data_IF_418916624443
#
_entry.id   IF_418916624443
#
_cell.length_a   1.000
_cell.length_b   1.000
_cell.length_c   1.000
_cell.angle_alpha   90.00
_cell.angle_beta   90.00
_cell.angle_gamma   90.00
#
_symmetry.space_group_name_H-M   'P 1'
#
loop_
_entity.id
_entity.type
_entity.pdbx_description
1 polymer ?
#
# COMPACT_ATOMS: atom_id res chain seq x y z
N UNK A 1 -15.13 -11.43 27.26
CA UNK A 1 -13.30 -10.75 26.70
C UNK A 1 -13.38 -9.60 27.12
N UNK A 2 -12.73 -8.91 28.20
CA UNK A 2 -12.72 -7.56 28.47
C UNK A 2 -12.89 -6.55 27.10
N UNK A 3 -13.01 -5.61 27.25
CA UNK A 3 -13.25 -4.96 26.25
C UNK A 3 -11.68 -3.92 25.54
N UNK A 4 -10.54 -4.47 26.36
CA UNK A 4 -9.17 -3.95 26.64
C UNK A 4 -8.70 -5.00 25.47
N UNK A 5 -8.94 -6.08 25.90
CA UNK A 5 -8.46 -7.33 25.09
C UNK A 5 -9.16 -7.79 23.69
N UNK A 6 -10.53 -7.48 23.52
CA UNK A 6 -11.14 -7.34 22.27
C UNK A 6 -10.14 -6.28 21.44
N UNK A 7 -9.91 -5.16 21.37
CA UNK A 7 -9.31 -4.04 21.12
C UNK A 7 -7.86 -4.04 20.70
N UNK A 8 -7.20 -4.85 21.77
CA UNK A 8 -5.67 -5.52 21.19
C UNK A 8 -6.20 -6.36 20.00
N UNK A 9 -7.39 -7.42 20.46
CA UNK A 9 -6.97 -8.45 19.59
C UNK A 9 -7.46 -8.47 18.28
N UNK A 10 -8.41 -7.10 18.35
CA UNK A 10 -9.24 -6.93 16.84
C UNK A 10 -7.79 -5.85 16.03
N UNK A 11 -7.79 -5.16 16.47
CA UNK A 11 -5.80 -4.28 16.02
C UNK A 11 -4.93 -5.53 15.37
N UNK A 12 -4.64 -6.18 16.86
CA UNK A 12 -3.57 -7.15 15.92
C UNK A 12 -3.89 -8.31 14.88
N UNK A 13 -5.50 -8.50 14.78
CA UNK A 13 -5.92 -9.63 13.44
C UNK A 13 -5.66 -8.32 12.24
N UNK A 14 -6.29 -6.96 12.77
CA UNK A 14 -6.44 -6.14 11.04
C UNK A 14 -4.84 -6.00 10.88
N UNK A 15 -4.11 -5.58 11.59
CA UNK A 15 -2.38 -5.21 11.58
C UNK A 15 -1.89 -6.38 11.07
N UNK A 16 -1.83 -7.87 11.35
CA UNK A 16 -1.39 -8.45 10.79
C UNK A 16 -2.05 -9.02 9.41
N UNK A 17 -3.75 -8.89 9.07
CA UNK A 17 -3.74 -9.16 7.79
C UNK A 17 -2.77 -8.02 6.60
N UNK A 18 -3.37 -6.64 7.44
CA UNK A 18 -2.63 -5.49 6.88
C UNK A 18 -0.86 -5.16 6.32
N UNK A 19 -0.26 -5.89 6.79
CA UNK A 19 1.25 -5.72 6.94
C UNK A 19 1.67 -6.76 5.82
N UNK A 20 0.97 -8.08 5.23
CA UNK A 20 1.34 -8.61 4.40
C UNK A 20 0.90 -8.06 3.03
N UNK A 21 -0.09 -7.17 2.86
CA UNK A 21 -0.62 -6.40 1.75
C UNK A 21 0.42 -5.37 1.39
N UNK A 22 0.68 -4.54 2.74
CA UNK A 22 1.87 -3.73 2.79
C UNK A 22 2.90 -3.39 2.15
N UNK A 23 3.52 -5.17 2.53
CA UNK A 23 5.15 -5.26 2.31
C UNK A 23 5.49 -5.57 0.97
N UNK A 24 4.03 -5.96 0.14
CA UNK A 24 4.14 -6.35 -1.32
C UNK A 24 3.77 -5.05 -1.96
N UNK A 25 3.15 -4.30 -1.35
CA UNK A 25 2.80 -3.36 -2.31
C UNK A 25 3.96 -2.27 -2.54
N UNK A 26 4.75 -1.90 -1.09
CA UNK A 26 6.03 -1.22 -1.20
C UNK A 26 7.13 -1.93 -2.23
N UNK A 27 7.39 -3.52 -2.04
CA UNK A 27 8.69 -3.48 -2.81
C UNK A 27 8.27 -3.86 -4.21
N UNK A 28 6.86 -4.32 -4.84
CA UNK A 28 6.88 -5.07 -6.25
C UNK A 28 6.66 -3.65 -7.12
N UNK A 29 5.97 -2.21 -6.95
CA UNK A 29 6.57 -1.32 -8.04
C UNK A 29 8.01 -1.24 -8.37
N UNK A 30 8.41 -1.42 -7.31
CA UNK A 30 10.04 -1.31 -6.97
C UNK A 30 10.48 -2.46 -8.37
N UNK A 31 10.08 -3.81 -8.43
CA UNK A 31 10.59 -4.67 -9.23
C UNK A 31 9.91 -4.46 -10.50
N UNK A 32 8.84 -4.14 -10.63
CA UNK A 32 8.25 -3.84 -11.96
C UNK A 32 9.07 -2.53 -12.47
N UNK A 33 9.26 -1.73 -12.18
CA UNK A 33 9.74 -0.60 -12.61
C UNK A 33 11.38 -1.04 -12.85
N UNK A 34 11.99 -1.65 -11.84
CA UNK A 34 13.17 -2.28 -12.54
C UNK A 34 13.40 -3.19 -13.77
N UNK A 35 12.49 -4.11 -13.81
CA UNK A 35 11.95 -4.69 -14.83
C UNK A 35 11.72 -4.23 -16.27
N UNK A 36 11.31 -3.05 -16.07
CA UNK A 36 10.30 -2.51 -17.25
C UNK A 36 11.81 -1.27 -17.70
N UNK A 37 12.72 -1.10 -16.73
CA UNK A 37 13.72 -0.30 -16.78
C UNK A 37 14.71 -1.01 -17.66
N UNK A 38 14.92 -2.45 -17.19
CA UNK A 38 15.59 -3.13 -18.64
C UNK A 38 14.98 -3.86 -19.81
N UNK A 39 13.84 -3.84 -19.68
CA UNK A 39 13.43 -3.54 -20.96
C UNK A 39 13.98 -2.73 -21.85
N UNK A 40 13.36 -1.39 -21.45
CA UNK A 40 14.00 0.06 -22.29
C UNK A 40 15.66 -0.32 -22.21
N UNK A 41 16.58 -0.94 -21.61
CA UNK A 41 18.09 -1.04 -21.95
C UNK A 41 18.05 -1.46 -22.75
N UNK A 42 17.84 -3.60 -22.19
CA UNK A 42 18.25 -4.49 -23.43
C UNK A 42 17.17 -4.57 -24.24
N UNK A 43 16.11 -4.00 -24.57
CA UNK A 43 15.24 -5.07 -25.42
C UNK A 43 14.59 -6.01 -25.37
N UNK A 44 15.09 -6.82 -24.33
CA UNK A 44 14.86 -7.66 -24.35
C UNK A 44 13.05 -8.14 -24.16
N UNK A 45 12.26 -8.62 -24.64
CA UNK A 45 10.87 -8.83 -24.43
C UNK A 45 10.30 -9.36 -23.25
N UNK A 46 10.96 -10.39 -23.04
CA UNK A 46 11.26 -11.52 -21.49
C UNK A 46 10.41 -10.18 -20.03
N UNK A 47 11.47 -9.37 -20.11
CA UNK A 47 11.41 -8.17 -19.05
C UNK A 47 10.04 -7.31 -19.61
N UNK A 48 9.29 -7.38 -20.59
CA UNK A 48 8.16 -6.47 -20.63
C UNK A 48 6.69 -7.11 -20.64
N UNK A 49 6.99 -8.43 -20.63
CA UNK A 49 6.02 -9.87 -20.08
C UNK A 49 6.19 -9.79 -18.54
N UNK A 50 7.30 -9.94 -17.78
CA UNK A 50 7.37 -10.29 -16.54
C UNK A 50 6.47 -8.83 -15.63
N UNK A 51 7.00 -7.38 -16.64
CA UNK A 51 6.44 -6.26 -16.03
C UNK A 51 4.61 -6.13 -16.28
N UNK A 52 4.40 -6.55 -17.30
CA UNK A 52 3.05 -6.60 -17.79
C UNK A 52 2.08 -7.57 -16.73
N UNK A 53 2.58 -8.82 -16.11
CA UNK A 53 1.99 -9.81 -15.46
C UNK A 53 2.11 -9.27 -14.09
N UNK A 54 3.36 -9.07 -13.77
CA UNK A 54 3.29 -8.34 -12.60
C UNK A 54 2.22 -7.34 -12.15
N UNK A 55 2.45 -6.58 -12.94
CA UNK A 55 1.32 -5.39 -12.52
C UNK A 55 -0.54 -6.08 -12.73
N UNK A 56 -0.57 -6.97 -13.31
CA UNK A 56 -2.28 -7.41 -12.47
C UNK A 56 -2.19 -7.67 -11.58
N UNK A 57 -1.54 -8.43 -10.98
CA UNK A 57 -1.45 -9.01 -9.49
C UNK A 57 -1.40 -8.26 -8.37
N UNK A 58 -0.24 -7.26 -9.10
CA UNK A 58 0.10 -6.24 -7.92
C UNK A 58 -1.23 -5.35 -7.70
N UNK A 59 -1.46 -4.46 -8.79
CA UNK A 59 -2.79 -4.13 -8.73
C UNK A 59 -3.97 -4.33 -7.42
N UNK A 60 -4.63 -6.12 -7.60
CA UNK A 60 -5.07 -6.38 -6.57
C UNK A 60 -5.13 -6.37 -5.20
N UNK A 61 -3.75 -6.53 -5.14
CA UNK A 61 -2.88 -6.26 -3.65
C UNK A 61 -3.11 -5.49 -2.93
N UNK A 62 -2.38 -4.48 -4.12
CA UNK A 62 -1.91 -3.03 -3.78
C UNK A 62 -3.54 -2.30 -3.46
N UNK A 63 -4.59 -2.65 -4.10
CA UNK A 63 -6.40 -2.32 -3.25
C UNK A 63 -6.66 -2.98 -2.16
N UNK A 64 -6.03 -4.30 -1.54
CA UNK A 64 -6.57 -4.72 -0.85
C UNK A 64 -5.87 -4.03 0.43
N UNK A 65 -4.31 -3.95 0.21
CA UNK A 65 -3.82 -2.83 0.81
C UNK A 65 -4.39 -1.54 1.35
N UNK A 66 -4.55 -1.09 0.43
CA UNK A 66 -5.19 0.18 0.60
C UNK A 66 -6.45 0.50 1.45
N UNK A 67 -7.42 -0.87 1.12
CA UNK A 67 -8.77 -1.08 2.20
C UNK A 67 -8.05 -1.16 3.55
N UNK A 68 -7.75 -2.02 3.81
CA UNK A 68 -6.93 -2.89 4.82
C UNK A 68 -6.41 -1.44 6.01
N UNK A 69 -5.57 -0.84 5.13
CA UNK A 69 -4.51 0.32 5.89
C UNK A 69 -5.98 1.55 6.24
N UNK A 70 -6.87 2.07 5.58
CA UNK A 70 -8.06 2.32 5.99
C UNK A 70 -8.51 1.90 6.84
N UNK A 71 -9.12 0.89 6.98
CA UNK A 71 -9.65 0.30 8.49
C UNK A 71 -8.80 0.43 9.81
N UNK A 72 -7.16 0.12 9.72
CA UNK A 72 -6.24 0.38 10.86
C UNK A 72 -6.01 2.02 10.81
N UNK A 73 -6.43 3.08 10.45
CA UNK A 73 -6.60 4.48 10.32
C UNK A 73 -8.19 4.95 11.01
N UNK A 74 -9.05 4.39 11.50
CA UNK A 74 -10.14 4.32 12.05
C UNK A 74 -10.05 3.79 13.25
N UNK A 75 -9.69 2.47 13.03
CA UNK A 75 -9.46 1.57 14.33
C UNK A 75 -8.66 2.45 15.80
N UNK A 76 -7.60 3.59 15.12
CA UNK A 76 -6.57 3.60 16.26
C UNK A 76 -7.42 4.94 16.94
N UNK A 77 -8.29 5.70 15.91
CA UNK A 77 -9.42 6.13 16.52
C UNK A 77 -10.37 5.86 17.82
N UNK A 78 -11.10 4.79 17.00
CA UNK A 78 -12.33 3.63 17.55
C UNK A 78 -11.72 3.06 19.00
N UNK A 79 -10.85 2.28 18.62
CA UNK A 79 -10.12 1.67 19.89
C UNK A 79 -9.03 1.93 20.86
N UNK A 80 -8.65 2.99 20.58
CA UNK A 80 -7.48 3.47 21.06
C UNK A 80 -7.47 5.48 21.56
N UNK A 81 -8.98 5.57 22.06
CA UNK A 81 -9.34 7.28 21.81
C UNK A 81 -8.28 7.95 23.05
N UNK A 82 -7.87 7.49 24.15
CA UNK A 82 -6.76 8.00 25.07
C UNK A 82 -5.80 8.33 24.46
N UNK A 83 -4.98 6.56 23.68
CA UNK A 83 -3.95 6.85 23.09
C UNK A 83 -3.96 8.35 22.12
N UNK A 84 -4.86 8.65 21.22
CA UNK A 84 -4.84 9.94 19.86
C UNK A 84 -5.22 10.97 20.82
N UNK A 85 -5.69 10.99 21.73
CA UNK A 85 -5.93 12.38 22.88
C UNK A 85 -4.36 12.75 22.81
N UNK A 86 -3.31 11.70 23.33
CA UNK A 86 -2.25 12.25 23.68
C UNK A 86 -1.13 12.47 22.62
N UNK A 87 -1.23 10.94 21.67
CA UNK A 87 -0.15 10.68 20.67
C UNK A 87 -0.36 11.44 19.69
N UNK A 88 -1.94 11.75 19.30
CA UNK A 88 -2.13 12.07 17.97
C UNK A 88 -1.52 13.59 17.46
N UNK A 89 -1.40 14.09 18.01
CA UNK A 89 -0.96 15.69 17.82
C UNK A 89 0.66 15.69 16.81
N UNK A 90 1.31 14.08 17.32
CA UNK A 90 2.65 13.89 17.42
C UNK A 90 2.63 13.04 15.75
N UNK A 91 1.42 11.87 15.88
CA UNK A 91 1.91 10.74 14.89
C UNK A 91 1.25 10.86 13.64
N UNK A 92 -0.07 12.00 13.94
CA UNK A 92 -0.82 12.69 13.23
C UNK A 92 -0.21 13.00 11.66
N UNK A 93 0.72 13.93 11.95
CA UNK A 93 1.74 14.21 10.44
C UNK A 93 1.84 13.45 10.15
N UNK A 94 3.15 12.26 10.35
CA UNK A 94 3.60 11.62 9.41
C UNK A 94 2.92 10.39 9.28
N UNK A 95 0.80 9.94 9.57
CA UNK A 95 0.29 9.42 8.99
C UNK A 95 -0.03 9.96 7.81
N UNK A 96 -0.49 11.55 7.84
CA UNK A 96 -0.68 12.43 6.81
C UNK A 96 0.32 12.35 5.78
N UNK A 97 1.80 12.47 6.13
CA UNK A 97 2.28 11.95 5.05
C UNK A 97 2.47 10.43 4.28
N UNK A 98 1.78 9.68 4.69
CA UNK A 98 1.90 8.32 4.43
C UNK A 98 1.25 8.59 3.19
N UNK A 99 -0.17 8.69 3.92
CA UNK A 99 -1.40 8.83 2.72
C UNK A 99 -1.24 9.99 1.49
N UNK A 100 -0.34 10.77 1.93
CA UNK A 100 -0.05 11.90 0.70
C UNK A 100 1.10 10.80 -0.33
N UNK A 101 1.80 10.05 0.41
CA UNK A 101 2.89 9.15 -0.52
C UNK A 101 2.20 8.06 -1.15
N UNK A 102 1.25 7.74 -0.32
CA UNK A 102 0.23 6.52 -0.82
C UNK A 102 -0.35 7.16 -2.31
N UNK A 103 -1.20 8.21 -1.92
CA UNK A 103 -2.19 8.78 -3.29
C UNK A 103 -1.10 8.85 -4.27
N UNK A 104 -0.30 9.43 -4.13
CA UNK A 104 1.19 9.51 -5.41
C UNK A 104 1.29 8.21 -5.87
N UNK A 105 1.52 7.27 -5.18
CA UNK A 105 1.94 6.20 -5.75
C UNK A 105 0.54 5.50 -6.33
N UNK A 106 -0.80 5.67 -5.71
CA UNK A 106 -1.95 4.91 -6.18
C UNK A 106 -2.01 5.48 -7.82
N UNK A 107 -2.04 6.81 -8.06
CA UNK A 107 -2.22 7.95 -9.22
C UNK A 107 -0.94 6.78 -10.38
N UNK A 108 0.40 6.93 -9.33
CA UNK A 108 1.75 6.52 -10.37
C UNK A 108 1.24 5.25 -10.80
N UNK A 109 0.84 3.82 -9.88
CA UNK A 109 0.54 2.90 -10.62
C UNK A 109 -1.43 2.89 -11.43
N UNK A 110 -1.27 3.70 -11.50
CA UNK A 110 -2.80 3.85 -12.18
C UNK A 110 -2.25 4.41 -13.69
N UNK A 111 -1.45 5.03 -13.56
CA UNK A 111 -0.94 5.83 -15.10
C UNK A 111 0.04 4.68 -15.49
N UNK A 112 0.36 4.05 -14.60
CA UNK A 112 1.65 2.73 -15.46
C UNK A 112 0.58 1.41 -15.43
N UNK A 113 -0.69 1.00 -15.28
CA UNK A 113 -1.58 -0.02 -15.66
C UNK A 113 -2.34 0.41 -16.66
N UNK A 114 -2.77 2.05 -17.17
CA UNK A 114 -3.29 2.64 -18.46
C UNK A 114 -2.58 3.31 -19.08
N UNK A 115 -1.59 3.70 -18.66
CA UNK A 115 -0.58 4.32 -19.64
C UNK A 115 -0.33 4.08 -21.02
N UNK A 116 0.34 2.24 -21.33
CA UNK A 116 1.03 1.66 -22.27
C UNK A 116 0.97 2.07 -23.69
N UNK A 117 -0.50 2.69 -23.77
CA UNK A 117 -0.45 2.93 -25.07
C UNK A 117 -1.40 4.22 -25.62
N UNK A 118 -1.57 5.34 -24.54
CA UNK A 118 -1.75 6.87 -24.55
C UNK A 118 -0.64 7.98 -23.60
N UNK A 119 0.42 7.14 -23.43
CA UNK A 119 1.88 7.72 -22.84
C UNK A 119 2.63 7.39 -23.83
N UNK A 120 3.92 8.60 -24.27
CA UNK A 120 4.90 8.54 -25.33
C UNK A 120 5.67 8.27 -24.62
#
# INVERSE_FOLDING_TARGET
>A
MTDLMAARSTMAFSLGFHIIFAAIGMTMPFFMSTAHYLFLKKKNPEYLELTKMWMKGVAILFAVGAVSGTVLSFELGLLWPGFMKYAGPIIGMPFSWEGTAFFLEAVAIGLFLYGWKKMR
#
